data_IF_783525806636
#
_entry.id   IF_783525806636
#
_cell.length_a   1.000
_cell.length_b   1.000
_cell.length_c   1.000
_cell.angle_alpha   90.00
_cell.angle_beta   90.00
_cell.angle_gamma   90.00
#
_symmetry.space_group_name_H-M   'P 1'
#
loop_
_entity.id
_entity.type
_entity.pdbx_description
1 polymer ?
#
# COMPACT_ATOMS: atom_id res chain seq x y z
N UNK A 1 15.51 7.03 4.20
CA UNK A 1 13.91 7.53 3.70
C UNK A 1 13.15 8.10 4.48
N UNK A 2 12.46 9.22 4.91
CA UNK A 2 11.25 9.07 5.82
C UNK A 2 10.54 8.71 5.32
N UNK A 3 9.51 7.87 5.67
CA UNK A 3 8.19 7.40 5.15
C UNK A 3 7.59 7.80 4.72
N UNK A 4 7.13 8.19 3.09
CA UNK A 4 6.41 8.71 2.42
C UNK A 4 4.72 8.49 2.45
N UNK A 5 4.61 7.93 3.07
CA UNK A 5 2.96 7.26 4.24
C UNK A 5 2.83 8.91 4.90
N UNK A 6 3.90 8.65 5.79
CA UNK A 6 4.31 9.82 6.82
C UNK A 6 4.01 11.47 6.54
N UNK A 7 4.78 11.21 5.69
CA UNK A 7 5.07 12.49 5.08
C UNK A 7 3.98 13.34 3.64
N UNK A 8 3.09 12.28 3.64
CA UNK A 8 2.14 12.67 2.64
C UNK A 8 0.61 12.74 3.86
N UNK A 9 0.70 12.26 4.62
CA UNK A 9 -0.02 11.90 5.92
C UNK A 9 -0.28 12.73 7.25
N UNK A 10 1.38 13.71 6.91
CA UNK A 10 1.86 14.17 8.06
C UNK A 10 0.46 15.44 8.60
N UNK A 11 0.65 16.50 8.18
CA UNK A 11 -0.06 17.71 8.82
C UNK A 11 -1.57 17.46 8.54
N UNK A 12 -2.39 16.41 8.06
CA UNK A 12 -3.33 15.76 7.84
C UNK A 12 -3.63 14.97 8.78
N UNK A 13 -3.01 13.88 9.62
CA UNK A 13 -3.51 13.50 10.95
C UNK A 13 -3.21 14.58 11.86
N UNK A 14 -3.17 15.40 11.90
CA UNK A 14 -3.04 16.68 13.05
C UNK A 14 -4.62 16.77 12.87
N UNK A 15 -5.12 17.11 12.15
CA UNK A 15 -6.60 17.40 12.12
C UNK A 15 -7.03 16.12 13.02
N UNK A 16 -7.93 16.15 13.83
CA UNK A 16 -9.20 15.46 14.95
C UNK A 16 -9.59 14.28 14.01
N UNK A 17 -10.72 14.89 12.93
CA UNK A 17 -11.41 14.60 12.25
C UNK A 17 -10.74 13.62 11.27
N UNK A 18 -9.85 14.02 10.53
CA UNK A 18 -9.22 13.55 9.82
C UNK A 18 -8.55 12.32 10.09
N UNK A 19 -7.64 12.50 11.09
CA UNK A 19 -7.18 11.39 12.58
C UNK A 19 -8.29 10.14 12.56
N UNK A 20 -9.62 10.70 12.94
CA UNK A 20 -10.76 9.51 13.42
C UNK A 20 -10.90 8.96 12.17
N UNK A 21 -10.67 9.89 11.06
CA UNK A 21 -11.61 8.99 9.41
C UNK A 21 -10.58 8.19 9.12
N UNK A 22 -9.45 8.64 9.27
CA UNK A 22 -7.97 7.37 8.97
C UNK A 22 -8.35 5.94 9.83
N UNK A 23 -8.88 6.24 10.93
CA UNK A 23 -8.07 5.23 11.58
C UNK A 23 -9.77 4.44 11.63
N UNK A 24 -11.09 4.90 11.69
CA UNK A 24 -12.06 4.04 11.39
C UNK A 24 -12.58 3.69 9.96
N UNK A 25 -11.40 4.48 8.75
CA UNK A 25 -11.96 4.27 7.23
C UNK A 25 -11.03 4.72 6.51
N UNK A 26 -9.41 4.16 6.44
CA UNK A 26 -8.23 4.45 6.15
C UNK A 26 -8.62 5.21 4.19
N UNK A 27 -9.28 4.28 3.68
CA UNK A 27 -9.74 4.07 2.60
C UNK A 27 -10.06 5.90 2.17
N UNK A 28 -11.30 6.04 2.87
CA UNK A 28 -12.32 7.12 2.20
C UNK A 28 -11.34 8.31 2.96
N UNK A 29 -10.50 8.38 3.88
CA UNK A 29 -9.44 9.01 4.34
C UNK A 29 -8.44 9.52 3.00
N UNK A 30 -7.46 8.02 3.07
CA UNK A 30 -6.59 8.61 1.02
C UNK A 30 -7.44 9.10 0.30
N UNK A 31 -8.71 8.86 -0.03
CA UNK A 31 -9.62 9.31 -1.30
C UNK A 31 -9.74 10.35 -1.39
N UNK A 32 -9.57 11.20 -0.53
CA UNK A 32 -9.60 12.58 -0.15
C UNK A 32 -8.92 13.08 -1.11
N UNK A 33 -7.31 12.62 -1.22
CA UNK A 33 -6.29 13.45 -1.63
C UNK A 33 -6.08 12.69 -3.27
N UNK A 34 -6.32 11.08 -2.90
CA UNK A 34 -5.45 10.19 -4.08
C UNK A 34 -6.41 9.14 -4.33
N UNK A 35 -7.04 8.65 -5.57
CA UNK A 35 -7.35 7.73 -5.85
C UNK A 35 -6.91 6.39 -5.86
N UNK A 36 -7.43 5.23 -4.81
CA UNK A 36 -6.97 4.52 -4.77
C UNK A 36 -7.75 3.28 -5.38
N UNK A 37 -7.61 2.36 -5.72
CA UNK A 37 -7.77 1.39 -7.10
C UNK A 37 -8.63 0.16 -5.45
N UNK A 38 -9.81 -0.52 -5.79
CA UNK A 38 -10.62 -0.64 -5.46
C UNK A 38 -10.30 -1.89 -4.46
N UNK A 39 -9.58 -2.83 -5.23
CA UNK A 39 -9.02 -4.38 -5.16
C UNK A 39 -8.09 -4.38 -3.91
N UNK A 40 -6.88 -2.86 -3.81
CA UNK A 40 -6.07 -2.38 -2.70
C UNK A 40 -7.12 -2.85 -1.47
N UNK A 41 -6.75 -3.31 -0.34
CA UNK A 41 -7.14 -3.48 1.25
C UNK A 41 -6.25 -2.52 1.96
N UNK A 42 -6.66 -1.46 2.84
CA UNK A 42 -6.11 -0.49 3.87
C UNK A 42 -6.72 -0.92 4.87
N UNK A 43 -5.80 -0.84 6.04
CA UNK A 43 -5.91 -1.12 7.65
C UNK A 43 -5.29 -0.13 8.06
N UNK A 44 -5.73 0.38 9.30
CA UNK A 44 -4.99 1.17 10.24
C UNK A 44 -5.06 0.26 11.71
N UNK A 45 -4.50 0.22 12.13
CA UNK A 45 -4.36 -0.20 13.87
C UNK A 45 -3.37 0.61 14.73
N UNK A 46 -3.89 1.10 16.07
CA UNK A 46 -3.30 2.06 17.23
C UNK A 46 -2.19 1.34 17.91
N UNK A 47 -1.72 1.11 18.41
CA UNK A 47 -0.97 0.09 19.47
C UNK A 47 -0.16 0.62 20.03
N UNK A 48 0.33 1.40 21.97
CA UNK A 48 0.72 2.21 22.26
C UNK A 48 1.18 3.23 21.85
N UNK A 49 0.29 3.82 21.25
CA UNK A 49 -0.13 5.24 20.64
C UNK A 49 0.82 5.84 19.53
N UNK A 50 1.08 4.23 18.79
CA UNK A 50 1.71 4.11 17.22
C UNK A 50 1.21 3.80 16.69
N UNK A 51 0.71 4.09 15.31
CA UNK A 51 -0.22 4.16 14.20
C UNK A 51 0.86 3.15 13.47
N UNK A 52 0.00 1.71 13.19
CA UNK A 52 0.38 1.19 12.25
C UNK A 52 -0.63 1.18 10.97
N UNK A 53 0.05 1.20 9.75
CA UNK A 53 -0.90 1.16 8.25
C UNK A 53 -0.16 0.16 7.59
N UNK A 54 -1.46 -0.32 6.88
CA UNK A 54 -0.57 -1.60 6.08
C UNK A 54 -1.80 -1.70 5.12
N UNK A 55 -1.12 -1.21 3.58
CA UNK A 55 -1.67 -1.45 2.50
C UNK A 55 -1.61 -3.12 1.78
N UNK A 56 -2.12 -3.83 1.25
CA UNK A 56 -2.24 -5.11 0.47
C UNK A 56 -2.96 -5.07 -0.41
N UNK A 57 -2.17 -5.07 -1.69
CA UNK A 57 -2.01 -5.33 -2.87
C UNK A 57 -1.98 -6.64 -3.69
N UNK A 58 -3.23 -7.67 -3.69
CA UNK A 58 -3.63 -8.49 -4.51
C UNK A 58 -2.51 -9.04 -5.45
N UNK A 59 -1.98 -9.89 -5.50
CA UNK A 59 -0.77 -10.51 -6.66
C UNK A 59 -1.58 -11.05 -7.60
N UNK A 60 -2.74 -11.36 -7.59
CA UNK A 60 -3.83 -11.37 -8.97
C UNK A 60 -4.71 -10.58 -8.81
N UNK A 61 -4.50 -9.29 -9.23
CA UNK A 61 -6.02 -8.09 -9.63
C UNK A 61 -6.89 -8.65 -10.97
N UNK A 62 -7.87 -9.39 -10.63
CA UNK A 62 -8.80 -9.46 -11.28
C UNK A 62 -9.66 -10.87 -11.17
N UNK A 63 -8.97 -11.90 -10.62
CA UNK A 63 -9.85 -13.42 -10.23
C UNK A 63 -11.10 -13.21 -9.77
N UNK A 64 -11.87 -12.33 -9.70
CA UNK A 64 -13.43 -11.96 -9.34
C UNK A 64 -15.01 -11.47 -10.50
N UNK A 65 -13.96 -11.34 -12.19
CA UNK A 65 -15.58 -11.04 -12.90
C UNK A 65 -15.16 -11.01 -14.10
N UNK A 66 -16.19 -11.56 -14.75
CA UNK A 66 -15.68 -11.77 -16.32
C UNK A 66 -16.34 -10.81 -17.09
N UNK A 67 -15.93 -9.54 -16.68
CA UNK A 67 -16.12 -8.74 -18.02
C UNK A 67 -15.14 -8.23 -19.29
N UNK A 68 -15.42 -8.01 -19.76
CA UNK A 68 -14.80 -8.09 -21.29
C UNK A 68 -14.14 -6.09 -20.71
N UNK A 69 -14.76 -5.09 -20.08
CA UNK A 69 -14.62 -4.26 -19.66
C UNK A 69 -13.16 -3.80 -19.00
N UNK A 70 -13.39 -5.23 -18.54
CA UNK A 70 -11.91 -4.89 -17.09
C UNK A 70 -10.50 -5.34 -17.91
N UNK A 71 -10.80 -6.51 -18.44
CA UNK A 71 -9.47 -6.69 -19.45
C UNK A 71 -8.86 -5.69 -20.22
N UNK A 72 -9.63 -4.33 -20.69
CA UNK A 72 -9.66 -3.09 -21.11
C UNK A 72 -8.51 -2.44 -20.08
N UNK A 73 -9.01 -2.45 -18.73
CA UNK A 73 -8.24 -1.75 -17.60
C UNK A 73 -7.25 -2.86 -17.54
N UNK A 74 -7.15 -3.81 -17.01
CA UNK A 74 -6.42 -5.00 -17.17
C UNK A 74 -5.10 -4.40 -18.34
N UNK A 75 -5.59 -4.44 -19.30
CA UNK A 75 -4.29 -4.00 -20.28
C UNK A 75 -3.75 -2.66 -20.43
N UNK A 76 -4.17 -1.88 -19.52
CA UNK A 76 -3.61 -0.35 -18.82
C UNK A 76 -2.94 -0.85 -17.44
N UNK A 77 -3.25 -1.07 -17.21
CA UNK A 77 -2.84 -1.57 -15.74
C UNK A 77 -1.20 -2.55 -15.82
N UNK A 78 -1.62 -3.48 -16.56
CA UNK A 78 -0.74 -4.91 -17.09
C UNK A 78 0.33 -3.72 -17.84
N UNK A 79 0.09 -3.03 -19.13
CA UNK A 79 1.32 -2.37 -19.93
C UNK A 79 1.93 -1.52 -19.02
N UNK A 80 1.56 -0.75 -17.61
CA UNK A 80 1.90 -0.17 -16.98
C UNK A 80 2.77 -0.16 -15.58
N UNK A 81 2.37 -1.60 -15.29
CA UNK A 81 3.13 -2.63 -14.17
C UNK A 81 4.72 -2.74 -14.47
N UNK A 82 5.84 -2.28 -13.78
CA UNK A 82 6.89 -2.85 -14.62
C UNK A 82 7.27 -4.04 -14.00
N UNK A 83 6.73 -4.40 -12.89
CA UNK A 83 7.13 -6.00 -11.94
C UNK A 83 6.97 -7.18 -13.29
N UNK A 84 6.04 -6.83 -14.56
CA UNK A 84 5.16 -8.20 -14.96
C UNK A 84 5.75 -9.26 -15.49
N UNK A 85 7.85 -8.96 -15.62
CA UNK A 85 8.09 -9.86 -15.90
C UNK A 85 8.71 -10.83 -14.62
N UNK A 86 8.06 -10.84 -13.57
CA UNK A 86 9.30 -11.39 -12.64
C UNK A 86 8.33 -12.29 -12.06
N UNK A 87 8.70 -13.85 -11.57
CA UNK A 87 7.81 -14.61 -11.00
C UNK A 87 7.59 -14.67 -9.84
N UNK A 88 6.67 -15.40 -9.21
CA UNK A 88 6.19 -14.98 -7.97
C UNK A 88 7.94 -15.67 -7.10
N UNK A 89 8.12 -16.10 -7.07
CA UNK A 89 9.58 -16.51 -6.28
C UNK A 89 10.70 -15.51 -6.39
N UNK A 90 11.06 -14.58 -7.34
CA UNK A 90 11.59 -13.45 -7.87
C UNK A 90 10.83 -12.47 -6.51
N UNK A 91 9.88 -12.18 -6.42
CA UNK A 91 9.14 -11.23 -5.60
C UNK A 91 9.07 -11.85 -3.88
N UNK A 92 8.89 -12.81 -4.20
CA UNK A 92 8.98 -13.47 -2.26
C UNK A 92 10.70 -13.14 -1.90
N UNK A 93 10.84 -13.70 -2.60
CA UNK A 93 12.97 -14.00 -2.37
C UNK A 93 13.24 -13.00 -1.67
N UNK A 94 13.13 -11.52 -2.49
CA UNK A 94 13.93 -10.16 -2.64
C UNK A 94 13.25 -9.38 -3.34
N UNK A 95 11.68 -8.86 -2.09
CA UNK A 95 10.45 -7.93 -3.10
C UNK A 95 11.43 -6.67 -2.88
N UNK A 96 12.19 -5.64 -2.08
CA UNK A 96 12.62 -4.82 -2.02
C UNK A 96 13.69 -4.37 -3.55
N UNK A 97 14.33 -5.42 -3.19
CA UNK A 97 15.53 -5.01 -4.90
C UNK A 97 14.65 -5.24 -5.77
N UNK A 98 13.92 -6.39 -5.72
CA UNK A 98 13.23 -6.39 -6.82
C UNK A 98 12.33 -4.77 -7.12
N UNK A 99 11.54 -4.14 -6.58
CA UNK A 99 10.49 -3.43 -6.71
C UNK A 99 11.58 -1.82 -7.20
N UNK A 100 13.06 -1.87 -6.40
CA UNK A 100 13.90 -0.89 -7.01
C UNK A 100 14.41 -1.22 -8.66
N UNK A 101 14.54 -2.25 -9.50
CA UNK A 101 14.95 -2.53 -10.49
C UNK A 101 13.70 -1.82 -11.42
N UNK A 102 12.73 -1.31 -10.55
CA UNK A 102 11.67 -0.59 -11.23
C UNK A 102 11.54 0.40 -11.18
N UNK A 103 12.50 1.48 -10.22
CA UNK A 103 12.52 2.61 -10.02
C UNK A 103 11.15 2.96 -9.06
N UNK A 104 11.19 1.97 -8.01
CA UNK A 104 9.91 2.05 -7.11
C UNK A 104 10.64 1.88 -5.61
N UNK A 105 11.24 2.55 -5.02
CA UNK A 105 12.04 2.48 -3.98
C UNK A 105 10.90 2.12 -2.74
N UNK A 106 10.97 1.21 -2.36
CA UNK A 106 10.83 1.09 -1.00
C UNK A 106 11.41 1.78 0.35
N UNK A 107 10.31 2.70 1.36
CA UNK A 107 10.93 3.27 1.96
C UNK A 107 11.90 2.21 3.46
N UNK A 108 13.16 2.39 3.55
CA UNK A 108 13.57 1.48 5.17
C UNK A 108 12.77 1.77 6.09
N UNK A 109 11.72 1.80 6.66
CA UNK A 109 11.14 1.97 7.80
C UNK A 109 9.56 1.37 7.32
N UNK A 110 9.59 0.44 5.84
CA UNK A 110 8.70 -0.01 5.36
C UNK A 110 9.07 -1.78 5.44
N UNK A 111 7.91 -2.49 6.20
CA UNK A 111 8.17 -3.68 6.13
C UNK A 111 7.55 -4.13 5.17
N UNK A 112 7.74 -5.12 3.89
CA UNK A 112 7.34 -6.06 3.16
C UNK A 112 6.84 -7.86 3.63
N UNK A 113 6.03 -7.79 3.71
CA UNK A 113 5.04 -9.19 3.58
C UNK A 113 4.39 -9.67 2.40
N UNK A 114 4.62 -11.25 1.83
CA UNK A 114 3.87 -11.44 1.00
C UNK A 114 3.50 -12.91 1.38
N UNK A 115 2.45 -12.81 0.95
CA UNK A 115 1.31 -14.00 1.38
C UNK A 115 1.65 -14.93 0.46
N UNK A 116 2.15 -16.87 1.35
CA UNK A 116 2.75 -18.02 0.57
C UNK A 116 1.41 -17.88 -0.73
N UNK A 117 0.35 -17.89 -0.40
CA UNK A 117 -0.55 -18.26 -1.58
C UNK A 117 -0.51 -17.55 -2.65
N UNK A 118 -1.06 -18.07 -3.97
CA UNK A 118 -0.80 -17.74 -5.08
C UNK A 118 -1.84 -16.64 -5.01
N UNK A 119 -3.03 -16.62 -4.57
CA UNK A 119 -4.24 -15.64 -4.77
C UNK A 119 -4.26 -14.57 -3.50
N UNK A 120 -2.80 -14.61 -2.84
CA UNK A 120 -2.76 -13.45 -2.00
C UNK A 120 -2.29 -12.34 -2.20
N UNK A 121 -1.67 -12.09 -1.16
CA UNK A 121 -1.50 -10.25 -1.28
C UNK A 121 -0.37 -10.05 -0.87
N UNK A 122 0.85 -8.80 -1.38
CA UNK A 122 1.92 -8.21 -0.94
C UNK A 122 1.43 -7.19 -0.05
N UNK A 123 1.69 -7.16 1.46
CA UNK A 123 1.42 -6.18 2.01
C UNK A 123 2.47 -5.26 2.50
N UNK A 124 2.34 -4.29 2.54
CA UNK A 124 3.00 -2.84 2.48
C UNK A 124 2.83 -2.37 4.18
N UNK A 125 3.57 -2.71 5.18
CA UNK A 125 3.37 -2.37 7.08
C UNK A 125 4.29 -0.81 6.99
N UNK A 126 3.86 -0.01 7.30
CA UNK A 126 4.55 1.20 7.97
C UNK A 126 4.54 1.81 9.28
N UNK A 127 5.62 2.33 10.14
CA UNK A 127 4.82 2.88 11.40
C UNK A 127 4.16 4.14 10.96
N UNK A 128 3.45 4.90 11.29
CA UNK A 128 2.71 6.32 11.06
C UNK A 128 3.50 7.00 12.54
N UNK A 129 4.93 7.20 12.71
CA UNK A 129 5.45 7.36 13.26
C UNK A 129 5.23 9.20 14.18
N UNK A 130 4.26 9.33 15.23
CA UNK A 130 4.24 10.30 15.72
C UNK A 130 4.66 11.01 16.86
N UNK A 131 5.81 10.60 16.88
CA UNK A 131 7.33 10.80 18.25
C UNK A 131 7.64 12.12 17.65
N UNK A 132 7.25 13.08 17.39
CA UNK A 132 7.94 14.66 17.72
C UNK A 132 7.10 15.66 17.17
N UNK A 133 6.53 16.40 17.79
CA UNK A 133 5.53 17.81 17.39
C UNK A 133 5.78 18.28 18.89
N UNK A 134 6.05 17.58 19.70
CA UNK A 134 6.52 18.52 20.86
C UNK A 134 7.74 19.00 21.03
N UNK A 135 7.90 19.88 20.11
CA UNK A 135 9.25 21.21 20.43
C UNK A 135 8.78 22.40 19.43
#
# INVERSE_FOLDING_TARGET
MANPVSKFLGEWLDEPLMKRLFMENPRVAIETKVGVPEDIILTTEERDNIIYFKSSIPKNPGNRVNDLGQRRIEDQRIKKCPIMGVSEQEIISDPVTLFKKYNIDIPSDMTVVVDEDEDGYIHFECVIDYSSRDK
#
